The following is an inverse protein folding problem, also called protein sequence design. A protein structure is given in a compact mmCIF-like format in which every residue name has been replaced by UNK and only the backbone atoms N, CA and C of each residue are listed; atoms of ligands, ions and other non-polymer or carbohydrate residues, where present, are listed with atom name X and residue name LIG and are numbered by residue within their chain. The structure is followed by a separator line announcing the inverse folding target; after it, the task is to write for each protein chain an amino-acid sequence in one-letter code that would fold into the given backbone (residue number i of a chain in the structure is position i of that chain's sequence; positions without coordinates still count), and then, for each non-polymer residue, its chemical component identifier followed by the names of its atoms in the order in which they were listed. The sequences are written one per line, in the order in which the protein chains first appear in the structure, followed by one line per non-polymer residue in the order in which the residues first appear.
data_IF_685060951646
#
_entry.id   IF_685060951646
#
_cell.length_a   1.000
_cell.length_b   1.000
_cell.length_c   1.000
_cell.angle_alpha   90.00
_cell.angle_beta   90.00
_cell.angle_gamma   90.00
#
_symmetry.space_group_name_H-M   'P 1'
#
loop_
_entity.id
_entity.type
_entity.pdbx_description
1 polymer ?
#
# COMPACT_ATOMS: atom_id res chain seq x y z
N UNK A 1 22.93 -6.10 26.52
CA UNK A 1 22.22 -4.80 27.22
C UNK A 1 21.83 -4.10 26.00
N UNK A 2 22.03 -3.75 25.61
CA UNK A 2 21.42 -2.38 24.41
C UNK A 2 20.60 -3.10 23.94
N UNK A 3 20.47 -4.22 23.21
CA UNK A 3 19.47 -4.84 22.47
C UNK A 3 18.05 -5.17 23.53
N UNK A 4 18.00 -4.95 25.05
CA UNK A 4 16.90 -5.06 25.53
C UNK A 4 16.43 -3.83 26.43
N UNK A 5 17.32 -2.87 25.89
CA UNK A 5 17.27 -1.51 25.83
C UNK A 5 16.13 -0.68 25.21
N UNK A 6 16.75 -1.48 23.38
CA UNK A 6 16.11 -1.03 22.27
C UNK A 6 14.78 -1.61 22.47
N UNK A 7 14.06 -2.95 22.86
CA UNK A 7 13.13 -3.23 22.96
C UNK A 7 12.13 -2.71 23.85
N UNK A 8 12.78 -2.28 25.31
CA UNK A 8 12.40 -1.86 26.10
C UNK A 8 11.51 -0.22 25.22
N UNK A 9 12.47 0.41 25.16
CA UNK A 9 12.04 1.81 24.65
C UNK A 9 11.69 1.77 23.14
N UNK A 10 11.33 1.22 22.09
CA UNK A 10 10.08 0.78 21.43
C UNK A 10 9.11 0.12 21.83
N UNK A 11 9.11 -0.14 22.82
CA UNK A 11 7.91 -0.69 23.53
C UNK A 11 7.14 0.18 23.91
N UNK A 12 7.75 1.18 24.75
CA UNK A 12 7.05 2.18 25.11
C UNK A 12 6.82 3.15 24.36
N UNK A 13 7.48 3.35 23.46
CA UNK A 13 6.91 4.17 22.41
C UNK A 13 5.75 4.01 21.41
N UNK A 14 5.66 2.73 21.39
CA UNK A 14 4.76 1.93 20.70
C UNK A 14 3.52 1.87 21.89
N UNK A 15 3.99 2.04 22.90
CA UNK A 15 2.52 2.20 23.95
C UNK A 15 1.65 3.29 24.07
N UNK A 16 3.13 4.36 23.96
CA UNK A 16 2.48 5.77 23.64
C UNK A 16 1.96 6.63 22.30
N UNK A 17 2.30 5.57 21.25
CA UNK A 17 1.78 5.77 20.00
C UNK A 17 0.18 5.05 20.10
N UNK A 18 0.12 4.28 20.59
CA UNK A 18 -1.48 3.09 20.35
C UNK A 18 -2.09 4.09 21.60
N UNK A 19 -1.74 4.09 22.76
CA UNK A 19 -3.11 5.04 23.47
C UNK A 19 -3.80 6.05 23.55
N UNK A 20 -3.94 6.90 22.36
CA UNK A 20 -4.62 7.63 22.09
C UNK A 20 -5.65 7.17 21.23
N UNK A 21 -5.55 5.79 20.22
CA UNK A 21 -6.30 4.83 20.08
C UNK A 21 -7.32 4.22 20.70
N UNK A 22 -6.70 3.57 21.88
CA UNK A 22 -7.57 2.56 22.97
C UNK A 22 -8.39 3.73 23.81
N UNK A 23 -7.78 5.26 24.29
CA UNK A 23 -8.86 6.24 24.84
C UNK A 23 -9.37 6.54 23.91
N UNK A 24 -9.77 6.31 22.57
CA UNK A 24 -11.01 7.06 22.27
C UNK A 24 -11.92 5.46 21.93
N UNK A 25 -11.55 4.74 21.89
CA UNK A 25 -12.25 3.10 22.02
C UNK A 25 -13.02 2.93 22.94
N UNK A 26 -12.20 2.87 24.40
CA UNK A 26 -12.37 2.80 24.94
C UNK A 26 -13.37 4.31 25.66
N UNK A 27 -13.16 5.15 25.09
CA UNK A 27 -13.86 6.69 25.69
C UNK A 27 -15.13 6.81 24.89
N UNK A 28 -15.28 6.05 23.75
CA UNK A 28 -16.62 5.96 23.17
C UNK A 28 -17.78 4.66 23.43
N UNK A 29 -17.03 3.58 24.00
CA UNK A 29 -17.79 2.58 24.50
C UNK A 29 -17.83 2.54 26.13
N UNK A 30 -17.73 2.93 26.75
CA UNK A 30 -17.82 4.02 28.23
C UNK A 30 -18.74 5.49 28.32
N UNK A 31 -18.19 5.93 27.28
CA UNK A 31 -18.85 7.11 27.77
C UNK A 31 -20.04 7.72 26.87
N UNK A 32 -20.35 7.05 25.77
CA UNK A 32 -20.90 6.76 24.34
C UNK A 32 -21.98 5.84 24.42
N UNK A 33 -21.30 4.89 24.28
CA UNK A 33 -22.27 3.82 23.84
C UNK A 33 -22.79 3.08 25.27
N UNK A 34 -22.56 3.73 26.09
CA UNK A 34 -22.62 3.00 28.29
C UNK A 34 -22.98 1.49 28.28
N UNK A 35 -21.72 1.07 27.96
CA UNK A 35 -21.76 -0.50 27.71
C UNK A 35 -20.34 -1.01 27.99
N UNK A 36 -20.04 -1.79 29.00
CA UNK A 36 -18.86 -3.03 29.63
C UNK A 36 -18.62 -3.67 28.01
N UNK A 37 -17.38 -3.43 27.54
CA UNK A 37 -17.14 -4.87 26.33
C UNK A 37 -17.43 -5.96 26.67
N UNK A 38 -18.36 -7.36 25.66
CA UNK A 38 -17.96 -8.08 26.08
C UNK A 38 -16.39 -8.79 26.46
N UNK A 39 -15.91 -9.60 27.34
CA UNK A 39 -14.53 -10.64 27.47
C UNK A 39 -13.30 -9.29 27.77
N UNK A 40 -13.81 -8.44 28.96
CA UNK A 40 -12.78 -7.69 28.82
C UNK A 40 -11.43 -8.14 29.05
N UNK A 41 -11.65 -9.47 29.94
CA UNK A 41 -10.05 -9.82 30.37
C UNK A 41 -9.19 -10.10 28.81
N UNK A 42 -9.87 -10.69 28.17
CA UNK A 42 -9.54 -11.49 26.39
C UNK A 42 -8.83 -9.91 25.82
N UNK A 43 -9.54 -9.09 26.08
CA UNK A 43 -9.55 -8.09 25.02
C UNK A 43 -8.22 -6.91 25.62
N UNK A 44 -7.96 -7.32 27.15
CA UNK A 44 -6.82 -7.34 27.57
C UNK A 44 -5.66 -7.48 27.49
N UNK A 45 -5.59 -8.80 27.47
CA UNK A 45 -4.81 -10.11 26.98
C UNK A 45 -4.06 -9.75 25.90
N UNK A 46 -5.13 -10.01 24.94
CA UNK A 46 -4.78 -9.66 23.22
C UNK A 46 -4.00 -8.61 22.95
N UNK A 47 -4.48 -7.34 23.67
CA UNK A 47 -4.02 -5.83 23.70
C UNK A 47 -2.44 -5.74 24.09
N UNK A 48 -2.51 -6.70 24.94
CA UNK A 48 -1.02 -6.97 25.42
C UNK A 48 0.50 -7.31 24.11
N UNK A 49 -0.86 -8.53 24.00
CA UNK A 49 0.05 -9.31 22.74
C UNK A 49 0.18 -8.76 21.39
N UNK A 50 -0.18 -7.87 20.78
CA UNK A 50 -0.69 -7.27 19.62
C UNK A 50 0.77 -5.78 20.06
N UNK A 51 1.09 -5.24 21.36
CA UNK A 51 1.93 -4.20 21.59
C UNK A 51 3.22 -4.46 21.71
N UNK A 52 3.27 -6.23 22.16
CA UNK A 52 4.55 -7.25 21.76
C UNK A 52 5.06 -6.72 20.67
N UNK A 53 3.97 -7.80 19.94
CA UNK A 53 4.10 -8.34 18.66
C UNK A 53 4.74 -7.20 17.84
N UNK A 54 3.89 -6.14 17.57
CA UNK A 54 4.03 -4.24 17.13
C UNK A 54 5.07 -3.58 17.35
N UNK A 55 5.90 -4.61 18.70
CA UNK A 55 7.33 -3.71 19.09
C UNK A 55 8.42 -4.36 18.45
N UNK A 56 8.04 -5.55 18.51
CA UNK A 56 9.14 -6.63 17.87
C UNK A 56 9.64 -6.76 15.88
N UNK A 57 8.28 -6.51 15.70
CA UNK A 57 7.95 -5.86 14.53
C UNK A 57 8.20 -4.64 13.74
N UNK A 58 8.29 -3.60 14.82
CA UNK A 58 9.04 -2.06 14.02
C UNK A 58 10.70 -2.29 14.50
N UNK A 59 10.63 -2.99 15.94
CA UNK A 59 12.21 -3.45 15.52
C UNK A 59 13.01 -4.21 14.45
N UNK A 60 12.29 -5.41 14.08
CA UNK A 60 12.97 -5.85 12.89
C UNK A 60 13.14 -5.62 11.89
N UNK A 61 11.64 -4.16 11.23
CA UNK A 61 12.24 -3.35 10.00
C UNK A 61 12.79 -2.11 10.74
N UNK A 62 13.21 -2.00 11.37
CA UNK A 62 14.81 -1.08 11.76
C UNK A 62 15.84 -1.58 11.23
N UNK A 63 15.98 -2.47 11.85
CA UNK A 63 17.50 -3.47 12.01
C UNK A 63 17.58 -4.34 10.50
N UNK A 64 16.11 -4.72 9.77
CA UNK A 64 16.59 -5.23 8.97
C UNK A 64 16.12 -4.41 8.05
N UNK A 65 14.91 -4.81 7.58
CA UNK A 65 14.50 -3.84 6.29
C UNK A 65 14.93 -2.28 5.70
N UNK A 66 15.49 -1.78 7.28
CA UNK A 66 15.61 -0.32 6.51
C UNK A 66 16.81 0.00 6.36
N UNK A 67 17.86 -0.77 6.76
CA UNK A 67 19.10 -1.10 6.19
C UNK A 67 19.13 -2.08 5.14
N UNK A 68 18.78 -2.68 4.71
CA UNK A 68 18.51 -3.36 3.71
C UNK A 68 18.18 -2.32 1.89
N UNK A 69 16.67 -1.82 2.73
CA UNK A 69 16.71 -0.27 1.40
C UNK A 69 17.76 0.59 1.21
N UNK A 70 18.49 0.50 2.29
CA UNK A 70 19.37 1.74 1.91
C UNK A 70 20.18 1.11 1.14
N UNK A 71 20.71 -0.19 1.52
CA UNK A 71 22.27 -0.71 0.82
C UNK A 71 21.54 -0.73 -0.87
N UNK A 72 20.22 -1.44 -0.73
CA UNK A 72 19.90 -1.54 -2.30
C UNK A 72 20.13 -0.42 -2.74
N UNK A 73 19.22 0.84 -2.37
CA UNK A 73 19.11 1.80 -3.46
C UNK A 73 20.48 2.57 -3.44
N UNK A 74 21.80 2.76 -2.41
CA UNK A 74 22.82 2.92 -3.05
C UNK A 74 23.89 2.12 -4.10
N UNK A 75 23.29 0.47 -4.16
CA UNK A 75 24.03 -0.40 -5.09
C UNK A 75 23.28 0.36 -6.74
N UNK A 76 22.19 0.25 -6.54
CA UNK A 76 21.59 0.54 -7.43
C UNK A 76 21.64 2.02 -8.09
N UNK A 77 21.45 3.09 -7.31
CA UNK A 77 22.07 4.26 -7.69
C UNK A 77 23.53 5.09 -7.41
N UNK A 78 24.47 3.86 -7.58
CA UNK A 78 25.58 4.02 -7.98
C UNK A 78 26.47 4.04 -8.97
N UNK A 79 27.27 5.49 -9.20
CA UNK A 79 27.25 5.79 -10.57
C UNK A 79 28.34 4.72 -11.44
N UNK A 80 28.82 4.08 -10.69
CA UNK A 80 29.75 3.22 -11.47
C UNK A 80 29.04 1.66 -11.49
N UNK A 81 28.00 1.49 -11.18
CA UNK A 81 26.63 0.45 -11.81
C UNK A 81 25.75 1.14 -12.65
N UNK A 82 25.65 2.29 -12.75
CA UNK A 82 24.79 2.99 -13.60
C UNK A 82 25.54 2.82 -14.96
N UNK A 83 26.81 3.69 -14.81
CA UNK A 83 27.14 3.36 -15.88
C UNK A 83 27.68 2.16 -16.82
N UNK A 84 28.05 0.92 -15.86
CA UNK A 84 28.41 -0.53 -16.36
C UNK A 84 27.31 -0.84 -17.32
N UNK A 85 25.99 0.12 -17.22
CA UNK A 85 24.77 -1.08 -17.89
C UNK A 85 24.22 0.06 -18.91
N UNK A 86 24.39 1.47 -18.94
CA UNK A 86 24.11 2.60 -19.89
C UNK A 86 25.31 2.64 -20.95
N UNK A 87 25.02 2.78 -22.13
CA UNK A 87 25.98 3.77 -23.14
C UNK A 87 26.03 5.32 -22.59
N UNK A 88 26.97 5.59 -21.89
CA UNK A 88 27.24 6.93 -21.70
C UNK A 88 27.37 8.15 -22.67
N UNK A 89 27.02 8.77 -23.26
CA UNK A 89 27.78 10.23 -23.88
C UNK A 89 27.31 11.40 -23.30
N UNK A 90 26.44 11.48 -22.63
CA UNK A 90 26.51 12.96 -21.96
C UNK A 90 25.24 12.87 -20.40
N UNK A 91 26.00 13.20 -19.40
CA UNK A 91 25.27 13.03 -17.62
C UNK A 91 24.75 11.78 -17.71
N UNK A 92 23.87 11.88 -16.22
CA UNK A 92 22.58 11.01 -15.74
C UNK A 92 21.36 11.13 -15.95
N UNK A 93 20.74 11.06 -16.54
CA UNK A 93 19.30 10.34 -17.22
C UNK A 93 18.20 9.46 -16.20
N UNK A 94 17.24 10.53 -16.20
CA UNK A 94 16.05 9.88 -15.10
C UNK A 94 16.12 8.44 -16.11
N UNK A 95 16.12 7.90 -16.74
CA UNK A 95 16.42 6.94 -17.84
C UNK A 95 17.42 5.66 -16.94
N UNK A 96 18.55 6.32 -16.75
CA UNK A 96 19.24 5.20 -16.27
C UNK A 96 19.34 4.63 -14.49
N UNK A 97 18.43 5.34 -14.08
CA UNK A 97 17.43 4.57 -12.89
C UNK A 97 16.13 3.75 -13.20
N UNK A 98 16.34 2.98 -14.09
CA UNK A 98 15.49 1.73 -14.57
C UNK A 98 14.99 0.75 -13.81
N UNK A 99 15.98 0.96 -13.18
CA UNK A 99 16.70 -0.71 -12.59
C UNK A 99 16.01 -0.51 -11.29
N UNK A 100 16.15 0.64 -10.34
CA UNK A 100 15.08 1.52 -9.49
C UNK A 100 13.73 1.36 -8.87
N UNK A 101 13.58 1.40 -10.44
CA UNK A 101 11.84 1.79 -11.15
C UNK A 101 11.05 0.36 -11.11
N UNK A 102 11.72 -0.65 -11.46
CA UNK A 102 11.59 -2.29 -11.78
C UNK A 102 11.87 -2.81 -10.24
N UNK A 103 12.64 -2.39 -9.39
CA UNK A 103 12.82 -3.10 -8.01
C UNK A 103 12.10 -2.03 -6.99
N UNK A 104 11.41 -0.95 -7.31
CA UNK A 104 10.50 -0.22 -6.55
C UNK A 104 9.01 -1.11 -7.09
N UNK A 105 8.60 -1.55 -8.39
CA UNK A 105 7.72 -2.02 -8.63
C UNK A 105 7.94 -3.46 -7.55
N UNK A 106 8.30 -4.20 -8.22
CA UNK A 106 8.46 -5.47 -7.73
C UNK A 106 8.46 -5.84 -5.94
N UNK A 107 9.05 -4.44 -5.17
CA UNK A 107 9.04 -5.07 -4.11
C UNK A 107 7.81 -4.24 -3.33
N UNK A 108 7.22 -2.85 -3.84
CA UNK A 108 6.17 -2.70 -3.78
C UNK A 108 4.87 -4.09 -4.06
N UNK A 109 4.68 -4.56 -5.01
CA UNK A 109 3.97 -5.40 -5.37
C UNK A 109 4.05 -6.41 -4.31
N UNK A 110 5.44 -7.30 -4.20
CA UNK A 110 5.52 -8.03 -3.10
C UNK A 110 4.72 -8.03 -2.04
N UNK A 111 5.43 -6.96 -1.06
CA UNK A 111 4.94 -6.96 -0.10
C UNK A 111 3.61 -6.96 0.31
N UNK A 112 2.47 -5.54 -0.51
CA UNK A 112 1.23 -5.47 -0.82
C UNK A 112 0.34 -6.73 -1.08
N UNK A 113 0.61 -7.54 -1.57
CA UNK A 113 0.56 -8.78 -1.87
C UNK A 113 0.69 -10.01 0.17
N UNK A 114 1.28 -9.61 0.10
CA UNK A 114 2.03 -10.13 1.45
C UNK A 114 1.25 -9.38 2.67
N UNK A 115 0.67 -8.64 2.68
CA UNK A 115 0.25 -7.85 3.50
C UNK A 115 -1.30 -9.10 4.60
N UNK A 116 -1.14 -8.85 5.74
CA UNK A 116 -2.62 -9.62 5.82
C UNK A 116 -3.52 -9.00 5.90
N UNK A 117 -3.17 -7.30 6.30
CA UNK A 117 -4.90 -6.53 6.36
C UNK A 117 -5.52 -6.41 4.94
N UNK A 118 -4.79 -6.69 3.79
CA UNK A 118 -5.76 -6.65 2.45
C UNK A 118 -6.33 -7.48 2.10
N UNK A 119 -6.20 -9.22 2.74
CA UNK A 119 -6.49 -9.88 3.19
C UNK A 119 -7.66 -10.41 3.47
N UNK A 120 -7.42 -9.87 4.88
CA UNK A 120 -9.23 -9.29 5.60
C UNK A 120 -10.40 -8.81 4.67
N UNK A 121 -9.59 -7.65 4.20
CA UNK A 121 -10.32 -6.92 3.59
C UNK A 121 -10.83 -7.35 2.32
N UNK A 122 -9.81 -7.50 1.45
CA UNK A 122 -10.62 -8.79 0.31
C UNK A 122 -11.60 -10.34 0.58
N UNK A 123 -11.40 -10.58 1.58
CA UNK A 123 -12.24 -11.80 1.77
C UNK A 123 -13.67 -11.27 2.58
N UNK A 124 -13.48 -9.74 3.41
CA UNK A 124 -14.71 -9.29 3.54
C UNK A 124 -15.32 -8.59 2.24
N UNK A 125 -14.96 -7.79 1.70
CA UNK A 125 -15.29 -7.33 0.29
C UNK A 125 -15.89 -8.36 -0.57
N UNK A 126 -15.25 -10.20 -0.79
CA UNK A 126 -15.88 -11.47 -1.34
C UNK A 126 -17.10 -11.41 -0.77
N UNK A 127 -17.24 -11.85 0.50
CA UNK A 127 -18.52 -12.33 1.53
C UNK A 127 -19.86 -11.10 1.14
N UNK A 128 -19.52 -9.54 0.87
CA UNK A 128 -20.35 -8.51 1.21
C UNK A 128 -20.84 -8.65 -0.23
N UNK A 129 -19.83 -8.89 -1.41
CA UNK A 129 -20.28 -8.36 -2.68
C UNK A 129 -20.54 -10.28 -3.14
N UNK A 130 -21.43 -11.13 -2.82
CA UNK A 130 -21.79 -12.10 -3.05
C UNK A 130 -20.84 -13.00 -4.03
N UNK A 131 -19.55 -12.97 -3.92
CA UNK A 131 -18.72 -12.69 -4.43
C UNK A 131 -18.47 -12.08 -5.79
N UNK A 132 -18.69 -11.12 -6.39
CA UNK A 132 -18.47 -11.09 -7.70
C UNK A 132 -17.47 -9.83 -7.44
N UNK A 133 -16.83 -9.36 -6.22
CA UNK A 133 -15.53 -9.00 -6.61
C UNK A 133 -14.28 -9.89 -5.58
N UNK A 134 -13.16 -10.95 -7.07
CA UNK A 134 -12.79 -12.19 -6.17
C UNK A 134 -11.76 -11.66 -4.95
N UNK A 135 -11.24 -12.34 -4.29
CA UNK A 135 -10.47 -11.98 -3.17
C UNK A 135 -8.79 -12.18 -3.83
N UNK A 136 -8.53 -12.93 -4.56
CA UNK A 136 -6.99 -13.00 -5.58
C UNK A 136 -7.17 -11.46 -6.45
N UNK A 137 -8.40 -11.33 -7.03
CA UNK A 137 -8.94 -10.42 -7.89
C UNK A 137 -8.53 -8.54 -7.50
N UNK A 138 -8.90 -8.70 -6.01
CA UNK A 138 -8.70 -7.43 -5.59
C UNK A 138 -7.12 -7.45 -4.93
N UNK A 139 -6.47 -8.14 -4.38
CA UNK A 139 -5.40 -8.72 -3.77
C UNK A 139 -4.51 -8.13 -5.22
N UNK A 140 -4.73 -8.49 -6.06
CA UNK A 140 -3.36 -8.59 -7.40
C UNK A 140 -3.71 -6.69 -7.81
N UNK A 141 -5.14 -6.23 -7.75
CA UNK A 141 -5.10 -5.40 -8.10
C UNK A 141 -4.76 -3.80 -7.40
N UNK A 142 -5.22 -3.97 -6.36
CA UNK A 142 -4.05 -3.27 -4.89
C UNK A 142 -2.26 -3.00 -5.12
N UNK A 143 -2.39 -4.50 -5.24
CA UNK A 143 -1.12 -4.58 -5.34
C UNK A 143 -0.29 -3.73 -6.66
N UNK A 144 -1.06 -4.47 -7.95
CA UNK A 144 -0.59 -3.81 -8.86
C UNK A 144 -0.36 -1.66 -8.83
N UNK A 145 -1.26 -1.49 -7.72
CA UNK A 145 -1.23 -0.11 -7.68
C UNK A 145 -0.12 0.52 -6.88
N UNK A 146 -0.15 -0.43 -5.85
CA UNK A 146 0.86 0.66 -5.20
C UNK A 146 2.33 0.21 -5.53
N UNK A 147 2.44 -1.07 -6.14
CA UNK A 147 3.53 -1.04 -7.49
C UNK A 147 4.28 0.14 -8.39
N UNK A 148 2.86 0.88 -9.10
CA UNK A 148 2.91 1.73 -9.95
C UNK A 148 2.82 3.38 -9.49
N UNK A 149 2.58 3.15 -8.15
CA UNK A 149 2.76 4.26 -7.01
C UNK A 149 3.94 4.43 -6.66
N UNK A 150 4.67 3.45 -5.71
CA UNK A 150 6.23 3.50 -5.78
C UNK A 150 6.68 4.04 -6.78
N UNK A 151 6.92 3.33 -8.01
CA UNK A 151 7.47 3.13 -9.20
C UNK A 151 7.77 4.12 -9.34
N UNK A 152 6.13 5.04 -9.95
CA UNK A 152 6.56 6.62 -10.18
C UNK A 152 7.11 7.26 -9.25
N UNK A 153 6.48 7.54 -7.93
CA UNK A 153 7.09 7.90 -6.70
C UNK A 153 8.83 8.28 -6.83
N UNK A 154 9.38 6.86 -7.38
CA UNK A 154 10.86 6.77 -7.15
C UNK A 154 11.33 7.67 -8.33
N UNK A 155 10.62 7.29 -9.42
CA UNK A 155 10.86 8.48 -10.49
C UNK A 155 10.75 9.74 -10.14
N UNK A 156 9.87 9.65 -9.26
CA UNK A 156 9.64 11.63 -9.08
C UNK A 156 11.13 12.15 -8.19
N UNK A 157 11.13 11.32 -7.62
CA UNK A 157 12.51 11.24 -6.63
C UNK A 157 13.67 11.77 -7.20
N UNK A 158 13.95 10.67 -8.23
CA UNK A 158 15.55 11.06 -9.37
C UNK A 158 14.70 12.57 -10.09
N UNK A 159 13.99 12.88 -10.90
CA UNK A 159 14.00 13.69 -11.15
C UNK A 159 13.49 14.78 -11.07
N UNK A 160 12.85 14.98 -9.49
CA UNK A 160 13.22 16.17 -8.66
C UNK A 160 11.65 17.18 -8.84
N UNK A 161 10.97 16.32 -9.78
CA UNK A 161 9.69 17.38 -9.34
C UNK A 161 8.72 17.70 -7.93
N UNK A 162 7.99 18.28 -8.40
CA UNK A 162 7.05 19.12 -7.16
C UNK A 162 6.31 17.59 -6.96
N UNK A 163 6.18 17.12 -5.81
CA UNK A 163 4.90 16.17 -5.32
C UNK A 163 3.71 16.24 -5.69
N UNK A 164 3.33 18.08 -5.15
CA UNK A 164 1.97 18.31 -5.14
C UNK A 164 1.41 18.13 -6.86
N UNK A 165 2.01 18.36 -8.05
CA UNK A 165 1.29 18.26 -9.38
C UNK A 165 1.47 16.80 -9.64
N UNK A 166 1.64 15.67 -8.74
CA UNK A 166 1.03 14.05 -9.07
C UNK A 166 0.09 13.78 -8.16
N UNK A 167 0.26 14.52 -7.09
CA UNK A 167 -1.07 13.79 -5.82
C UNK A 167 -2.37 15.04 -6.53
N UNK A 168 -2.33 15.78 -7.06
CA UNK A 168 -3.47 16.79 -7.60
C UNK A 168 -4.17 16.22 -8.85
N UNK A 169 -3.13 15.24 -9.68
CA UNK A 169 -3.21 15.10 -10.60
C UNK A 169 -4.10 13.79 -10.67
N UNK A 170 -3.82 12.94 -9.58
CA UNK A 170 -4.11 11.49 -9.51
C UNK A 170 -5.45 11.78 -8.57
N UNK A 171 -5.38 13.14 -8.00
CA UNK A 171 -6.96 13.03 -6.89
C UNK A 171 -7.99 13.17 -7.79
N UNK A 172 -7.80 14.11 -9.04
CA UNK A 172 -8.57 14.67 -10.53
C UNK A 172 -9.06 13.24 -10.99
N UNK A 173 -8.35 12.48 -11.01
CA UNK A 173 -8.23 11.19 -11.75
C UNK A 173 -9.25 9.70 -10.70
N UNK A 174 -9.20 10.12 -9.56
CA UNK A 174 -9.98 9.20 -8.33
C UNK A 174 -11.15 9.70 -8.51
N UNK A 175 -11.32 11.25 -8.60
CA UNK A 175 -12.86 11.65 -8.31
C UNK A 175 -13.11 11.58 -9.61
N UNK A 176 -12.81 11.71 -10.92
CA UNK A 176 -12.73 11.80 -11.80
C UNK A 176 -14.02 9.63 -12.25
N UNK A 177 -12.89 9.12 -11.51
CA UNK A 177 -13.54 7.39 -11.67
C UNK A 177 -14.45 6.77 -10.76
N UNK A 178 -14.73 8.01 -9.43
CA UNK A 178 -15.44 7.99 -8.27
C UNK A 178 -16.93 8.36 -9.17
N UNK A 179 -16.86 8.83 -10.07
CA UNK A 179 -18.18 9.61 -10.70
C UNK A 179 -18.97 8.50 -11.42
N UNK A 180 -17.71 7.23 -11.88
CA UNK A 180 -18.08 6.08 -12.53
C UNK A 180 -18.11 4.83 -12.09
N UNK A 181 -17.55 4.97 -11.01
CA UNK A 181 -17.70 3.47 -10.23
C UNK A 181 -18.90 2.80 -9.51
N UNK A 182 -19.03 1.31 -9.56
CA UNK A 182 -19.78 1.22 -8.89
C UNK A 182 -19.86 1.59 -7.59
N UNK A 183 -21.27 2.00 -6.99
CA UNK A 183 -21.03 2.17 -5.54
C UNK A 183 -20.53 1.50 -4.38
N UNK A 184 -20.84 0.07 -4.37
CA UNK A 184 -20.40 -0.95 -3.63
C UNK A 184 -18.83 -1.49 -3.45
N UNK A 185 -17.73 -0.56 -4.61
CA UNK A 185 -16.40 -0.31 -4.70
C UNK A 185 -15.85 0.62 -3.96
N UNK A 186 -16.82 2.02 -4.28
CA UNK A 186 -16.22 2.99 -4.00
C UNK A 186 -15.58 2.84 -2.48
N UNK A 187 -16.49 2.77 -0.91
CA UNK A 187 -15.94 2.50 -0.25
C UNK A 187 -14.60 1.75 -0.28
N UNK A 188 -14.68 0.66 -0.49
CA UNK A 188 -13.35 -0.49 -0.60
C UNK A 188 -12.25 0.36 -1.26
N UNK A 189 -12.34 0.81 -2.46
CA UNK A 189 -11.11 1.41 -3.00
C UNK A 189 -10.48 2.52 -1.76
N UNK A 190 -11.38 2.93 -1.23
CA UNK A 190 -10.49 4.64 -0.60
C UNK A 190 -10.41 3.65 0.72
N UNK A 191 -10.92 2.89 1.58
CA UNK A 191 -10.54 1.82 2.57
C UNK A 191 -8.97 1.18 2.29
N UNK A 192 -9.09 0.67 0.92
CA UNK A 192 -7.36 0.01 0.09
C UNK A 192 -6.79 0.86 0.31
N UNK A 193 -6.41 1.85 -0.05
CA UNK A 193 -5.48 3.03 0.63
C UNK A 193 -4.79 2.27 1.62
N UNK A 194 -5.50 3.05 3.03
CA UNK A 194 -5.14 3.03 4.17
C UNK A 194 -4.97 1.82 4.63
N UNK A 195 -5.38 0.59 4.22
CA UNK A 195 -4.82 -0.97 4.34
C UNK A 195 -3.46 -1.03 4.06
N UNK A 196 -2.80 -0.14 2.60
CA UNK A 196 -1.85 -0.43 2.12
C UNK A 196 -0.96 0.18 3.15
N UNK A 197 -1.33 1.16 4.28
CA UNK A 197 -0.54 2.10 4.97
C UNK A 197 -0.52 1.34 6.52
N UNK A 198 -0.18 -0.23 6.25
CA UNK A 198 -0.32 -1.01 7.11
C UNK A 198 1.01 -1.51 7.76
N UNK A 199 0.94 -2.10 8.23
CA UNK A 199 2.21 -2.70 9.20
C UNK A 199 3.29 -3.26 8.03
N UNK A 200 3.41 -3.93 6.88
CA UNK A 200 4.40 -4.51 6.41
C UNK A 200 4.87 -3.27 4.84
N UNK A 201 4.37 -2.71 4.26
CA UNK A 201 4.30 -1.96 2.75
C UNK A 201 4.94 -0.61 3.66
N UNK A 202 4.61 -0.05 4.65
CA UNK A 202 4.85 1.43 5.00
C UNK A 202 6.50 1.68 5.29
N UNK A 203 6.82 0.56 5.96
CA UNK A 203 8.34 0.88 6.91
C UNK A 203 9.45 0.32 5.36
N UNK A 204 8.63 -0.59 4.75
CA UNK A 204 9.30 -0.75 3.70
C UNK A 204 9.73 0.31 2.48
N UNK A 205 8.87 0.88 2.42
CA UNK A 205 8.39 1.79 1.28
C UNK A 205 9.02 3.33 2.01
N UNK A 206 8.89 3.87 3.12
CA UNK A 206 9.97 4.22 3.78
C UNK A 206 11.31 4.53 3.35
N UNK A 207 11.89 2.95 4.31
CA UNK A 207 13.29 2.74 3.69
C UNK A 207 13.82 3.17 2.14
N UNK A 208 12.97 3.04 1.31
CA UNK A 208 13.65 3.11 -0.49
C UNK A 208 13.29 4.36 -0.49
N UNK A 209 12.13 4.86 0.01
CA UNK A 209 11.98 6.60 -0.21
C UNK A 209 13.12 7.26 0.41
N UNK A 210 13.33 6.98 1.60
CA UNK A 210 14.56 7.57 2.44
C UNK A 210 15.80 7.71 2.13
N UNK A 211 16.23 6.16 1.71
CA UNK A 211 17.91 5.83 0.76
C UNK A 211 17.74 6.30 -0.33
N UNK A 212 16.71 6.12 -1.37
CA UNK A 212 16.90 6.63 -2.88
C UNK A 212 17.48 8.25 -2.33
N UNK A 213 16.39 9.25 -1.17
CA UNK A 213 16.62 10.45 -1.46
C UNK A 213 17.99 11.15 -0.95
N UNK A 214 18.39 9.90 -0.01
CA UNK A 214 19.72 9.88 0.55
C UNK A 214 20.96 10.03 -0.18
N UNK A 215 20.37 9.25 -1.38
CA UNK A 215 21.71 9.06 -2.41
C UNK A 215 21.96 9.98 -3.70
N UNK A 216 20.37 10.15 -3.70
CA UNK A 216 20.58 11.43 -5.04
C UNK A 216 20.75 12.75 -4.93
N UNK A 217 21.36 13.26 -5.60
CA UNK A 217 22.16 14.42 -5.30
C UNK A 217 21.00 15.65 -4.96
N UNK A 218 20.83 16.62 -4.07
CA UNK A 218 19.72 17.38 -3.93
C UNK A 218 18.48 17.41 -3.72
N UNK A 219 17.97 16.06 -3.00
CA UNK A 219 17.22 15.52 -2.69
C UNK A 219 16.79 15.80 -1.03
N UNK A 220 15.88 16.20 -0.58
CA UNK A 220 15.42 16.32 0.55
C UNK A 220 14.72 14.58 1.25
N UNK A 221 15.22 13.94 1.95
CA UNK A 221 14.85 12.74 2.81
C UNK A 221 13.98 12.92 3.31
N UNK A 222 13.43 13.77 4.04
CA UNK A 222 11.83 13.96 4.61
C UNK A 222 11.04 14.13 3.99
N UNK A 223 11.10 15.39 2.82
CA UNK A 223 9.96 15.51 2.20
C UNK A 223 9.87 14.58 0.47
N UNK A 224 10.89 14.06 0.24
CA UNK A 224 10.69 13.58 -1.14
C UNK A 224 10.66 11.82 -0.77
N UNK A 225 11.63 11.44 0.50
CA UNK A 225 11.22 10.57 1.17
C UNK A 225 10.01 9.57 1.52
N UNK A 226 9.65 10.23 1.92
CA UNK A 226 8.10 10.23 2.79
C UNK A 226 7.23 10.44 1.85
N UNK A 227 7.36 11.12 1.00
CA UNK A 227 6.54 11.73 -0.19
C UNK A 227 5.78 10.51 -0.44
N UNK A 228 7.05 9.10 -0.59
CA UNK A 228 6.31 7.78 -1.50
C UNK A 228 5.23 7.01 -0.97
N UNK A 229 5.19 7.69 0.70
CA UNK A 229 3.94 6.72 1.38
C UNK A 229 2.72 7.17 0.30
N UNK A 230 2.13 8.91 -0.02
CA UNK A 230 1.31 9.33 -0.59
C UNK A 230 0.95 8.63 -1.93
N UNK A 231 1.94 8.52 -2.62
CA UNK A 231 1.97 7.46 -3.77
C UNK A 231 1.29 5.94 -3.66
N UNK A 232 1.72 4.97 -2.89
CA UNK A 232 1.56 4.32 -1.95
C UNK A 232 0.15 3.93 -1.73
N UNK A 233 -0.50 5.07 -1.18
CA UNK A 233 -1.72 5.23 -0.57
C UNK A 233 -2.75 5.85 -1.80
N UNK A 234 -2.53 6.25 -2.61
CA UNK A 234 -3.32 6.94 -3.63
C UNK A 234 -3.62 5.72 -4.98
N UNK A 235 -2.43 5.07 -5.27
CA UNK A 235 -2.62 4.72 -6.87
C UNK A 235 -3.46 3.08 -6.54
N UNK A 236 -3.59 2.86 -5.30
CA UNK A 236 -4.53 1.38 -5.04
C UNK A 236 -5.79 1.49 -5.16
N UNK A 237 -6.22 3.25 -4.95
CA UNK A 237 -7.77 3.76 -4.72
C UNK A 237 -7.95 3.58 -6.54
N UNK A 238 -6.90 4.11 -7.40
CA UNK A 238 -6.91 4.06 -8.98
C UNK A 238 -7.20 2.82 -9.62
N UNK A 239 -6.51 1.84 -9.05
CA UNK A 239 -6.07 0.35 -9.67
C UNK A 239 -7.63 -0.27 -8.92
N UNK A 240 -8.27 -0.03 -7.37
CA UNK A 240 -9.12 -0.80 -7.61
C UNK A 240 -10.90 -0.30 -7.94
N UNK A 241 -10.67 0.94 -8.41
CA UNK A 241 -11.58 1.56 -9.13
C UNK A 241 -12.21 0.85 -10.35
N UNK A 242 -10.55 1.13 -11.19
CA UNK A 242 -10.35 0.65 -12.75
C UNK A 242 -10.87 -0.91 -12.59
N UNK A 243 -10.27 -1.60 -11.58
CA UNK A 243 -10.19 -3.19 -11.56
C UNK A 243 -11.81 -3.74 -11.37
N UNK A 244 -12.62 -2.69 -10.92
CA UNK A 244 -13.82 -2.97 -10.84
C UNK A 244 -15.00 -2.46 -11.99
N UNK A 245 -14.78 -1.57 -12.55
CA UNK A 245 -15.24 -0.85 -13.94
C UNK A 245 -14.69 -2.24 -14.78
N UNK A 246 -13.51 -2.97 -15.09
CA UNK A 246 -13.70 -4.36 -15.85
C UNK A 246 -14.39 -5.14 -15.45
N UNK A 247 -14.64 -5.41 -14.20
CA UNK A 247 -14.77 -6.95 -13.74
C UNK A 247 -16.68 -6.79 -13.98
N UNK A 248 -17.23 -5.30 -13.87
CA UNK A 248 -18.81 -5.01 -14.28
C UNK A 248 -18.64 -5.30 -15.28
N UNK A 249 -17.64 -4.69 -16.29
CA UNK A 249 -17.90 -4.78 -18.07
C UNK A 249 -17.95 -6.02 -18.74
N UNK A 250 -17.01 -6.82 -17.67
CA UNK A 250 -16.77 -8.47 -17.80
C UNK A 250 -18.37 -9.41 -17.81
N UNK A 251 -18.57 -8.85 -16.44
CA UNK A 251 -19.79 -9.43 -16.42
C UNK A 251 -21.08 -9.29 -17.30
N UNK A 252 -21.23 -7.73 -17.33
CA UNK A 252 -22.72 -7.43 -18.31
C UNK A 252 -22.26 -8.02 -19.78
N UNK A 253 -21.02 -8.30 -20.26
CA UNK A 253 -20.79 -9.01 -21.78
C UNK A 253 -20.98 -10.41 -21.46
N UNK A 254 -20.77 -11.02 -20.34
CA UNK A 254 -21.01 -12.75 -20.28
C UNK A 254 -22.82 -12.89 -20.13
N UNK A 255 -23.20 -11.63 -19.18
CA UNK A 255 -24.67 -11.95 -19.31
C UNK A 255 -25.34 -12.01 -20.65
N UNK A 256 -25.06 -10.88 -22.05
CA UNK A 256 -25.51 -10.67 -23.06
C UNK A 256 -25.34 -12.12 -24.08
N UNK A 257 -24.32 -12.38 -23.74
CA UNK A 257 -23.29 -13.72 -24.47
C UNK A 257 -24.38 -14.89 -23.87
N UNK A 258 -24.86 -14.89 -22.83
CA UNK A 258 -25.84 -16.42 -22.40
C UNK A 258 -26.73 -16.08 -22.54
N UNK A 259 -27.63 -14.61 -22.66
CA UNK A 259 -28.73 -14.40 -23.56
C UNK A 259 -28.92 -15.10 -24.89
N UNK A 260 -27.93 -14.37 -25.84
CA UNK A 260 -27.95 -14.79 -26.83
C UNK A 260 -27.66 -16.17 -27.25
N UNK A 261 -27.06 -17.37 -26.13
CA UNK A 261 -26.97 -18.46 -26.49
C UNK A 261 -28.15 -19.37 -26.27
N UNK A 262 -28.62 -18.83 -25.30
CA UNK A 262 -30.15 -19.61 -24.82
C UNK A 262 -31.27 -19.17 -25.74
N UNK A 263 -31.18 -17.72 -26.66
CA UNK A 263 -31.62 -17.16 -27.88
C UNK A 263 -31.89 -17.84 -28.99
N UNK A 264 -30.30 -18.76 -29.68
CA UNK A 264 -30.16 -19.30 -30.39
C UNK A 264 -30.75 -20.56 -30.51
N UNK A 265 -31.15 -21.46 -29.23
CA UNK A 265 -31.20 -23.13 -28.93
C UNK A 265 -32.52 -23.38 -29.60
N UNK A 266 -32.70 -24.55 -30.64
CA UNK A 266 -33.59 -24.66 -31.47
C UNK A 266 -35.32 -25.05 -30.07
N UNK A 267 -35.86 -24.74 -30.80
CA UNK A 267 -37.15 -25.84 -29.60
C UNK A 267 -36.89 -26.85 -29.12
N UNK A 268 -36.62 -27.56 -27.99
CA UNK A 268 -36.89 -28.71 -27.36
C UNK A 268 -37.83 -29.56 -28.05
N UNK A 269 -38.19 -31.00 -28.84
CA UNK A 269 -39.19 -31.73 -29.29
C UNK A 269 -39.73 -31.99 -27.99
#
# INVERSE_FOLDING_TARGET
MEILLAIWQTTVATVRDVLPIAVIIFGFQFAVLRRRPANLAQILFGFGWVLIGLSLFLLGLEWCLFPLGRVMAEQLTDPAFIRSVGDMSDGLDWSDYYWVYIFAFLIGFATTVAEPSLIAVAIKANEVSGGAIGIWGLRVAVALGVATGISLGCYRIVVGDPIHWYIIAGYILVVLQTAFAPKLIIPLAYDSGGVTTSTVTVPLVAALGLGLAETVPGRNPLIDGFGLIAFASLFPILSVMAYAQLSELRAARTARRREKAAADEPPTP
#
